data_IF_070752104072
#
_entry.id   IF_070752104072
#
_cell.length_a   1.000
_cell.length_b   1.000
_cell.length_c   1.000
_cell.angle_alpha   90.00
_cell.angle_beta   90.00
_cell.angle_gamma   90.00
#
_symmetry.space_group_name_H-M   'P 1'
#
loop_
_entity.id
_entity.type
_entity.pdbx_description
1 polymer ?
#
# COMPACT_ATOMS: atom_id res chain seq x y z
N UNK A 1 -20.75 -16.84 5.17
CA UNK A 1 -20.68 -16.59 4.58
C UNK A 1 -19.98 -15.11 4.21
N UNK A 2 -18.14 -14.88 4.74
CA UNK A 2 -17.48 -13.62 4.96
C UNK A 2 -17.45 -12.02 3.39
N UNK A 3 -19.07 -12.63 2.96
CA UNK A 3 -18.68 -11.75 1.47
C UNK A 3 -19.36 -9.98 2.17
N UNK A 4 -20.30 -10.28 3.21
CA UNK A 4 -20.38 -8.99 3.42
C UNK A 4 -19.80 -8.19 4.11
N UNK A 5 -18.47 -8.67 4.82
CA UNK A 5 -17.39 -8.08 5.43
C UNK A 5 -16.42 -7.15 3.90
N UNK A 6 -16.03 -8.12 3.13
CA UNK A 6 -15.07 -8.04 2.09
C UNK A 6 -16.07 -6.57 1.26
N UNK A 7 -17.13 -6.86 0.59
CA UNK A 7 -17.45 -5.49 -0.14
C UNK A 7 -17.72 -3.92 0.93
N UNK A 8 -18.00 -4.74 2.12
CA UNK A 8 -18.45 -3.43 3.19
C UNK A 8 -16.59 -2.62 3.18
N UNK A 9 -15.83 -3.70 3.21
CA UNK A 9 -14.35 -2.98 3.66
C UNK A 9 -14.43 -1.98 1.95
N UNK A 10 -14.63 -2.78 0.73
CA UNK A 10 -14.83 -1.86 -0.19
C UNK A 10 -15.34 -0.42 -0.36
N UNK A 11 -16.24 -0.43 0.33
CA UNK A 11 -16.85 0.69 0.56
C UNK A 11 -16.70 1.90 2.01
N UNK A 12 -15.83 1.43 2.71
CA UNK A 12 -15.56 1.85 3.70
C UNK A 12 -14.08 2.30 3.26
N UNK A 13 -13.52 2.24 2.72
CA UNK A 13 -11.87 2.85 2.05
C UNK A 13 -12.58 3.97 1.93
N UNK A 14 -10.96 4.91 2.58
CA UNK A 14 -11.11 5.99 2.29
C UNK A 14 -9.39 6.57 2.63
N UNK A 15 -9.17 7.33 1.87
CA UNK A 15 -7.35 7.73 1.86
C UNK A 15 -7.25 8.47 3.55
N UNK A 16 -6.33 7.67 4.08
CA UNK A 16 -5.76 8.16 5.18
C UNK A 16 -4.77 9.07 5.04
N UNK A 17 -4.69 9.86 5.83
CA UNK A 17 -2.94 11.17 5.54
C UNK A 17 -2.20 10.70 7.37
N UNK A 18 -2.75 10.47 8.02
CA UNK A 18 -2.44 10.64 9.46
C UNK A 18 -2.35 8.96 9.86
N UNK A 19 -1.06 8.70 10.18
CA UNK A 19 -0.93 7.36 10.66
C UNK A 19 -0.18 7.70 11.92
N UNK A 20 -0.21 6.21 12.84
CA UNK A 20 0.34 6.36 14.26
C UNK A 20 1.87 5.72 13.98
N UNK A 21 3.03 6.48 14.83
CA UNK A 21 4.29 5.97 14.87
C UNK A 21 4.49 4.50 14.88
N UNK A 22 3.56 3.24 14.97
CA UNK A 22 3.83 2.28 15.02
C UNK A 22 4.13 1.53 13.98
N UNK A 23 5.37 0.43 14.14
CA UNK A 23 6.04 -0.23 13.51
C UNK A 23 5.02 -1.51 12.95
N UNK A 24 5.19 -1.67 11.45
CA UNK A 24 4.25 -2.74 10.52
C UNK A 24 4.99 -4.14 10.85
N UNK A 25 3.93 -4.77 11.05
CA UNK A 25 4.25 -6.36 10.82
C UNK A 25 4.90 -6.75 9.03
N UNK A 26 5.91 -7.32 9.35
CA UNK A 26 6.17 -7.93 7.92
C UNK A 26 5.21 -8.63 7.42
N UNK A 27 4.59 -9.35 8.00
CA UNK A 27 3.64 -10.75 7.34
C UNK A 27 2.05 -9.78 6.52
N UNK A 28 1.96 -8.82 7.12
CA UNK A 28 0.96 -8.04 6.85
C UNK A 28 1.32 -7.28 5.73
N UNK A 29 2.42 -6.73 5.51
CA UNK A 29 3.71 -6.20 3.79
C UNK A 29 3.29 -7.58 3.02
N UNK A 30 3.78 -8.48 3.55
CA UNK A 30 3.76 -9.29 2.50
C UNK A 30 2.44 -9.56 2.22
N UNK A 31 1.27 -10.01 2.69
CA UNK A 31 0.10 -10.17 2.09
C UNK A 31 -0.55 -8.74 1.65
N UNK A 32 -0.23 -7.71 1.72
CA UNK A 32 -0.51 -6.44 1.03
C UNK A 32 0.17 -6.22 -0.60
N UNK A 33 1.71 -6.75 -0.57
CA UNK A 33 2.06 -6.94 -1.71
C UNK A 33 1.70 -8.20 -2.54
N UNK A 34 0.71 -9.44 -2.29
CA UNK A 34 0.66 -10.57 -2.47
C UNK A 34 -0.96 -10.05 -3.09
N UNK A 35 -1.35 -9.58 -2.56
CA UNK A 35 -2.86 -8.84 -3.04
C UNK A 35 -2.20 -7.93 -3.91
N UNK A 36 -1.34 -7.47 -3.99
CA UNK A 36 -1.08 -5.87 -5.18
C UNK A 36 -0.86 -6.89 -6.66
N UNK A 37 -0.11 -7.95 -6.41
CA UNK A 37 0.31 -8.66 -7.49
C UNK A 37 -0.39 -9.46 -7.95
N UNK A 38 -2.20 -9.92 -7.58
CA UNK A 38 -3.37 -10.62 -8.02
C UNK A 38 -3.55 -9.31 -8.96
N UNK A 39 -3.64 -8.47 -9.46
CA UNK A 39 -3.79 -7.91 -10.25
C UNK A 39 -3.86 -8.32 -11.63
N UNK A 40 -5.05 -7.83 -12.65
CA UNK A 40 -4.68 -8.38 -14.02
C UNK A 40 -3.92 -7.48 -14.98
N UNK A 41 -3.36 -7.73 -15.70
CA UNK A 41 -1.88 -7.02 -16.53
C UNK A 41 -2.59 -7.68 -18.03
N UNK A 42 -2.43 -6.90 -18.93
CA UNK A 42 -2.19 -6.86 -20.17
C UNK A 42 -0.90 -7.82 -20.77
N UNK A 43 -1.77 -8.84 -21.25
CA UNK A 43 -1.01 -10.19 -21.13
C UNK A 43 -0.16 -10.75 -20.50
N UNK A 44 -0.23 -10.53 -18.96
CA UNK A 44 -0.02 -11.48 -18.10
C UNK A 44 1.56 -11.05 -17.92
N UNK A 45 1.99 -9.68 -18.13
CA UNK A 45 3.03 -9.19 -18.29
C UNK A 45 3.90 -8.82 -16.89
N UNK A 46 2.78 -8.62 -16.03
CA UNK A 46 2.71 -8.18 -14.28
C UNK A 46 4.32 -7.11 -13.93
N UNK A 47 4.12 -6.01 -15.04
CA UNK A 47 5.31 -5.78 -15.29
C UNK A 47 5.56 -4.30 -14.01
N UNK A 48 4.64 -5.09 -12.43
CA UNK A 48 5.13 -4.29 -11.21
C UNK A 48 6.13 -4.03 -10.37
N UNK A 49 6.97 -2.73 -10.37
CA UNK A 49 7.86 -2.56 -9.27
C UNK A 49 7.32 -1.94 -8.29
N UNK A 50 7.26 -2.84 -6.66
CA UNK A 50 7.10 -2.15 -5.27
C UNK A 50 8.38 -2.09 -4.88
N UNK A 51 8.64 -0.74 -4.09
CA UNK A 51 9.75 -0.14 -3.58
C UNK A 51 8.97 -0.05 -2.20
N UNK A 52 10.07 -0.98 -1.51
CA UNK A 52 9.44 -0.54 0.06
C UNK A 52 10.62 0.61 0.82
N UNK A 53 9.90 1.53 1.40
CA UNK A 53 10.89 2.80 1.93
C UNK A 53 10.61 2.16 3.65
N UNK A 54 11.13 1.65 4.55
CA UNK A 54 11.08 1.97 5.45
C UNK A 54 12.33 2.72 6.58
N UNK A 55 13.19 3.57 6.21
CA UNK A 55 13.83 4.36 6.56
C UNK A 55 13.12 5.99 6.44
N UNK A 56 13.33 6.70 7.71
CA UNK A 56 12.66 7.75 8.09
C UNK A 56 12.92 9.04 6.82
N UNK A 57 14.66 8.76 7.50
CA UNK A 57 15.64 9.81 6.36
C UNK A 57 15.07 9.85 5.05
N UNK A 58 14.78 9.09 4.54
CA UNK A 58 14.66 8.60 2.85
C UNK A 58 13.19 8.90 2.78
N UNK A 59 11.85 8.58 3.29
CA UNK A 59 11.15 9.03 3.82
C UNK A 59 10.92 10.82 3.59
N UNK A 60 11.56 11.39 4.17
CA UNK A 60 11.69 12.87 4.66
C UNK A 60 12.16 13.99 3.40
N UNK A 61 13.26 12.80 2.58
CA UNK A 61 14.08 13.74 1.37
C UNK A 61 12.84 13.45 0.07
N UNK A 62 11.88 12.25 0.03
CA UNK A 62 10.98 11.97 -0.88
C UNK A 62 9.66 12.72 -0.71
N UNK A 63 8.76 13.15 0.50
CA UNK A 63 8.83 14.31 1.20
C UNK A 63 9.02 15.67 0.38
N UNK A 64 9.88 16.31 0.21
CA UNK A 64 10.52 17.68 0.27
C UNK A 64 10.62 17.63 -1.35
N UNK A 65 10.66 16.73 -2.08
CA UNK A 65 10.39 16.88 -3.59
C UNK A 65 8.67 16.85 -3.87
N UNK A 66 8.11 16.20 -2.94
CA UNK A 66 6.61 16.51 -3.41
C UNK A 66 5.51 16.92 -2.82
N UNK A 67 6.16 17.88 -2.10
CA UNK A 67 5.62 19.23 -1.54
C UNK A 67 5.41 20.86 -2.05
N UNK A 68 5.86 20.56 -3.11
CA UNK A 68 6.20 21.98 -4.27
C UNK A 68 4.73 22.72 -4.73
N UNK A 69 4.26 23.09 -3.92
CA UNK A 69 2.87 23.88 -4.21
C UNK A 69 2.91 25.28 -3.30
#
# INVERSE_FOLDING_TARGET
MEYESLIDSIFKRRSIRNYTAKEFENEKLVILLKAAMAAPTAGNRQPWEFIIVNNREKLDVATCCLTTT
#
